data_IF_430783719836
#
_entry.id   IF_430783719836
#
_cell.length_a   1.000
_cell.length_b   1.000
_cell.length_c   1.000
_cell.angle_alpha   90.00
_cell.angle_beta   90.00
_cell.angle_gamma   90.00
#
_symmetry.space_group_name_H-M   'P 1'
#
loop_
_entity.id
_entity.type
_entity.pdbx_description
1 polymer ?
#
# COMPACT_ATOMS: atom_id res chain seq x y z
N UNK A 1 8.70 48.03 -18.12
CA UNK A 1 7.43 46.54 -18.70
C UNK A 1 8.47 45.50 -17.92
N UNK A 2 8.56 44.75 -17.44
CA UNK A 2 9.64 43.53 -17.16
C UNK A 2 9.06 42.49 -18.04
N UNK A 3 9.94 42.31 -18.81
CA UNK A 3 9.20 40.77 -20.24
C UNK A 3 9.53 39.66 -19.96
N UNK A 4 8.54 38.90 -18.99
CA UNK A 4 8.53 37.48 -18.62
C UNK A 4 8.64 36.57 -19.86
N UNK A 5 9.95 35.96 -19.73
CA UNK A 5 10.58 35.00 -20.57
C UNK A 5 9.76 33.72 -20.21
N UNK A 6 9.61 33.13 -21.37
CA UNK A 6 9.42 31.64 -21.12
C UNK A 6 9.80 31.01 -20.88
N UNK A 7 11.11 30.99 -20.54
CA UNK A 7 12.35 30.15 -19.89
C UNK A 7 12.18 30.37 -18.89
N UNK A 8 12.08 31.37 -17.94
CA UNK A 8 11.22 31.79 -16.66
C UNK A 8 10.77 31.09 -15.86
N UNK A 9 9.60 30.82 -16.78
CA UNK A 9 8.31 30.16 -16.80
C UNK A 9 8.26 28.28 -16.43
N UNK A 10 9.15 28.13 -17.05
CA UNK A 10 9.32 26.68 -17.79
C UNK A 10 10.17 26.14 -16.07
N UNK A 11 10.95 27.07 -15.77
CA UNK A 11 11.99 26.89 -14.73
C UNK A 11 11.68 27.28 -13.80
N UNK A 12 10.59 27.90 -13.08
CA UNK A 12 9.86 27.84 -11.76
C UNK A 12 8.76 27.23 -12.34
N UNK A 13 8.44 26.32 -12.86
CA UNK A 13 7.41 25.10 -12.95
C UNK A 13 7.80 23.89 -12.79
N UNK A 14 9.19 23.66 -13.19
CA UNK A 14 10.06 22.39 -12.89
C UNK A 14 9.92 22.27 -11.47
N UNK A 15 10.90 23.16 -10.48
CA UNK A 15 11.10 23.92 -8.92
C UNK A 15 9.10 23.20 -8.55
N UNK A 16 8.05 23.90 -8.53
CA UNK A 16 7.00 23.78 -8.42
C UNK A 16 6.46 22.19 -8.22
N UNK A 17 6.96 21.47 -9.74
CA UNK A 17 6.65 20.14 -9.47
C UNK A 17 7.38 19.41 -8.95
N UNK A 18 8.59 19.30 -8.33
CA UNK A 18 9.29 18.71 -7.14
C UNK A 18 8.96 19.26 -5.78
N UNK A 19 8.18 20.15 -5.25
CA UNK A 19 7.81 20.64 -4.09
C UNK A 19 6.10 20.26 -3.72
N UNK A 20 5.24 19.84 -5.17
CA UNK A 20 4.14 19.53 -5.28
C UNK A 20 3.23 18.44 -5.07
N UNK A 21 2.42 17.85 -5.35
CA UNK A 21 1.98 16.37 -4.86
C UNK A 21 2.52 15.41 -4.77
N UNK A 22 3.81 15.64 -5.26
CA UNK A 22 5.03 14.54 -5.33
C UNK A 22 6.06 14.90 -4.45
N UNK A 23 5.87 15.69 -3.75
CA UNK A 23 7.07 16.05 -2.35
C UNK A 23 7.14 14.64 -1.51
N UNK A 24 6.05 13.99 -1.46
CA UNK A 24 5.73 12.70 -0.59
C UNK A 24 6.84 11.46 -1.36
N UNK A 25 7.28 11.87 -2.34
CA UNK A 25 8.67 10.51 -2.72
C UNK A 25 9.80 10.89 -2.51
N UNK A 26 10.09 12.30 -2.45
CA UNK A 26 11.07 13.25 -1.99
C UNK A 26 11.28 12.41 -0.60
N UNK A 27 10.16 13.28 0.11
CA UNK A 27 10.37 13.36 1.76
C UNK A 27 10.48 12.13 2.47
N UNK A 28 10.07 10.93 1.83
CA UNK A 28 10.51 9.38 2.42
C UNK A 28 11.69 9.16 2.45
N UNK A 29 12.92 9.95 2.40
CA UNK A 29 14.03 9.65 3.18
C UNK A 29 14.29 10.53 4.34
N UNK A 30 13.75 12.03 4.37
CA UNK A 30 13.85 13.26 5.24
C UNK A 30 13.07 12.60 6.63
N UNK A 31 11.88 11.90 6.20
CA UNK A 31 10.98 11.45 7.48
C UNK A 31 10.88 10.27 7.61
N UNK A 32 11.82 9.32 7.54
CA UNK A 32 11.96 7.99 7.96
C UNK A 32 12.62 8.22 9.53
N UNK A 33 11.43 8.50 10.18
CA UNK A 33 11.95 7.64 11.72
C UNK A 33 12.83 6.47 11.21
N UNK A 34 14.12 6.27 11.99
CA UNK A 34 14.41 4.82 12.07
C UNK A 34 13.38 3.85 12.36
N UNK A 35 13.05 3.17 11.34
CA UNK A 35 12.12 2.04 11.80
C UNK A 35 12.68 1.23 12.87
N UNK A 36 11.67 1.43 14.05
CA UNK A 36 11.62 0.36 15.38
C UNK A 36 12.25 -0.88 14.71
N UNK A 37 13.72 -1.35 15.47
CA UNK A 37 14.20 -1.97 14.53
C UNK A 37 13.26 -3.57 15.17
N UNK A 38 12.47 -3.38 16.08
CA UNK A 38 11.30 -4.19 16.30
C UNK A 38 10.18 -3.43 15.43
N UNK A 39 9.64 -4.13 14.39
CA UNK A 39 8.12 -3.95 13.81
C UNK A 39 6.95 -4.27 14.92
N UNK A 40 6.12 -3.88 14.84
CA UNK A 40 5.08 -3.74 16.00
C UNK A 40 4.47 -5.83 16.37
N UNK A 41 4.07 -5.70 17.55
CA UNK A 41 4.01 -6.94 17.96
C UNK A 41 2.86 -7.67 17.06
N UNK A 42 3.03 -8.84 16.99
CA UNK A 42 2.04 -9.37 16.19
C UNK A 42 1.31 -10.26 16.84
N UNK A 43 -0.13 -10.63 16.40
CA UNK A 43 -0.61 -11.36 17.48
C UNK A 43 -1.55 -12.44 16.50
N UNK A 44 -1.92 -14.03 16.99
CA UNK A 44 -2.71 -14.65 15.94
C UNK A 44 -4.09 -13.94 16.13
N UNK A 45 -4.58 -13.44 14.61
CA UNK A 45 -5.94 -12.80 14.79
C UNK A 45 -6.57 -14.21 14.23
N UNK A 46 -7.98 -14.51 14.86
CA UNK A 46 -8.87 -14.90 14.27
C UNK A 46 -9.81 -14.63 12.92
N UNK A 47 -9.76 -15.49 11.79
CA UNK A 47 -10.19 -15.32 10.71
C UNK A 47 -12.14 -14.53 11.01
N UNK A 48 -12.80 -13.61 10.63
CA UNK A 48 -13.96 -13.16 10.73
C UNK A 48 -14.81 -14.18 9.96
N UNK A 49 -14.67 -14.86 8.79
CA UNK A 49 -14.84 -15.95 8.34
C UNK A 49 -15.23 -17.10 8.64
N UNK A 50 -14.47 -17.92 9.47
CA UNK A 50 -14.12 -19.22 10.49
C UNK A 50 -13.25 -19.65 11.92
N UNK A 51 -12.82 -18.06 12.17
CA UNK A 51 -11.88 -18.23 14.02
C UNK A 51 -10.72 -18.97 13.27
N UNK A 52 -10.17 -19.46 11.57
CA UNK A 52 -9.00 -20.21 12.54
C UNK A 52 -8.01 -19.07 11.76
N UNK A 53 -6.90 -19.27 12.74
CA UNK A 53 -5.92 -18.83 12.85
C UNK A 53 -4.79 -18.49 11.34
N UNK A 54 -4.89 -17.61 10.57
CA UNK A 54 -4.29 -17.61 9.33
C UNK A 54 -3.25 -16.76 9.01
N UNK A 55 -3.42 -15.69 9.93
CA UNK A 55 -2.12 -14.30 9.89
C UNK A 55 -2.25 -13.76 10.96
N UNK A 56 -0.48 -13.60 11.45
CA UNK A 56 -0.53 -12.60 12.47
C UNK A 56 -0.53 -11.24 11.89
N UNK A 57 -1.23 -10.05 13.12
CA UNK A 57 -1.44 -9.11 12.89
C UNK A 57 -1.37 -8.41 13.94
N UNK A 58 -1.14 -6.67 14.08
CA UNK A 58 -0.95 -5.99 15.18
C UNK A 58 -2.09 -5.89 15.78
N UNK A 59 -1.71 -5.69 17.49
CA UNK A 59 -3.03 -5.54 17.61
C UNK A 59 -4.48 -4.60 17.55
N UNK A 60 -4.91 -5.12 17.24
CA UNK A 60 -6.32 -3.89 16.68
C UNK A 60 -6.96 -4.21 15.36
N UNK A 61 -6.07 -4.75 14.45
CA UNK A 61 -6.54 -5.04 13.39
C UNK A 61 -7.35 -6.87 13.42
N UNK A 62 -8.49 -6.74 12.17
CA UNK A 62 -9.16 -7.86 11.86
C UNK A 62 -9.02 -7.75 10.26
N UNK A 63 -9.03 -9.49 10.04
CA UNK A 63 -9.27 -9.84 8.69
C UNK A 63 -10.26 -10.75 8.54
N UNK A 64 -11.05 -10.71 7.20
CA UNK A 64 -11.56 -11.83 6.44
C UNK A 64 -10.77 -12.54 5.23
N UNK A 65 -11.26 -14.16 5.52
CA UNK A 65 -10.59 -14.76 3.97
C UNK A 65 -11.48 -14.78 3.03
N UNK A 66 -11.22 -14.27 1.73
CA UNK A 66 -12.06 -14.62 0.77
C UNK A 66 -11.57 -15.43 -0.17
N UNK A 67 -12.29 -16.06 -1.11
CA UNK A 67 -11.78 -17.79 -2.06
C UNK A 67 -10.64 -18.61 -1.24
N UNK A 68 -10.83 -19.44 -0.58
CA UNK A 68 -9.84 -20.76 -0.66
C UNK A 68 -9.83 -21.70 -1.66
N UNK A 69 -8.08 -21.48 -2.15
CA UNK A 69 -8.27 -22.32 -2.83
C UNK A 69 -9.23 -24.10 -3.14
N UNK A 70 -9.94 -24.09 -4.35
CA UNK A 70 -10.62 -25.46 -4.36
C UNK A 70 -11.91 -25.07 -3.83
N UNK A 71 -12.26 -23.91 -3.67
CA UNK A 71 -13.63 -23.59 -3.63
C UNK A 71 -14.11 -23.47 -4.98
N UNK A 72 -15.73 -23.92 -4.95
CA UNK A 72 -16.39 -23.59 -6.25
C UNK A 72 -16.47 -22.37 -6.58
N UNK A 73 -16.49 -21.82 -7.72
CA UNK A 73 -16.27 -20.28 -9.00
C UNK A 73 -17.88 -20.97 -9.46
N UNK A 74 -18.69 -19.50 -9.54
CA UNK A 74 -19.81 -19.87 -10.60
C UNK A 74 -19.59 -19.96 -11.90
N UNK A 75 -20.08 -21.30 -12.55
CA UNK A 75 -19.55 -21.78 -13.51
C UNK A 75 -18.84 -22.95 -13.55
N UNK A 76 -18.56 -23.62 -12.32
CA UNK A 76 -18.15 -25.27 -12.14
C UNK A 76 -16.96 -25.18 -12.05
N UNK A 77 -15.69 -24.41 -12.49
CA UNK A 77 -14.79 -23.81 -11.81
C UNK A 77 -13.96 -24.27 -10.56
N UNK A 78 -12.77 -24.20 -9.72
CA UNK A 78 -12.66 -23.97 -8.92
C UNK A 78 -11.61 -22.94 -8.83
N UNK A 79 -11.97 -22.26 -7.81
CA UNK A 79 -10.41 -21.24 -6.89
C UNK A 79 -9.21 -22.33 -7.82
N UNK A 80 -8.80 -21.58 -8.02
CA UNK A 80 -6.75 -21.93 -8.29
C UNK A 80 -5.93 -22.17 -7.05
N UNK A 81 -5.29 -22.12 -6.95
CA UNK A 81 -3.59 -22.30 -6.02
C UNK A 81 -3.14 -20.99 -6.50
N UNK A 82 -2.09 -20.29 -5.75
CA UNK A 82 -0.95 -19.85 -6.08
C UNK A 82 -1.73 -18.67 -6.81
N UNK A 83 -2.32 -18.03 -5.53
CA UNK A 83 -3.28 -16.39 -5.99
C UNK A 83 -1.69 -15.74 -6.08
N UNK A 84 -1.67 -14.78 -6.78
CA UNK A 84 -0.20 -13.45 -7.50
C UNK A 84 -1.15 -12.21 -7.33
N UNK A 85 -0.37 -11.33 -7.47
CA UNK A 85 -1.04 -10.00 -7.55
C UNK A 85 -2.60 -10.13 -8.33
N UNK A 86 -3.11 -8.80 -7.50
CA UNK A 86 -4.58 -8.86 -7.71
C UNK A 86 -4.39 -7.38 -8.02
N UNK A 87 -5.72 -6.48 -9.12
CA UNK A 87 -5.88 -5.23 -8.97
C UNK A 87 -7.65 -4.72 -8.96
#
# INVERSE_FOLDING_TARGET
MTQVDRRTVLKAGAVAALAGPFAGFFAREANAAPASAAGPDLVGVPDLRDGEIRLALPRGFSYRSFQPTGEPLRGGATVPGRHDGMA
#
